data_IF_278687062423
#
_entry.id   IF_278687062423
#
_cell.length_a   1.000
_cell.length_b   1.000
_cell.length_c   1.000
_cell.angle_alpha   90.00
_cell.angle_beta   90.00
_cell.angle_gamma   90.00
#
_symmetry.space_group_name_H-M   'P 1'
#
loop_
_entity.id
_entity.type
_entity.pdbx_description
1 polymer ?
#
# COMPACT_ATOMS: atom_id res chain seq x y z
N UNK A 1 13.51 -23.31 13.19
CA UNK A 1 12.21 -22.74 12.59
C UNK A 1 12.72 -21.00 12.95
N UNK A 2 12.91 -20.29 12.07
CA UNK A 2 13.31 -18.63 12.22
C UNK A 2 12.32 -18.28 11.37
N UNK A 3 12.07 -16.81 12.24
CA UNK A 3 11.37 -15.82 11.99
C UNK A 3 11.03 -15.01 11.52
N UNK A 4 10.16 -14.95 10.12
CA UNK A 4 10.35 -13.93 8.64
C UNK A 4 8.84 -12.84 8.88
N UNK A 5 7.76 -13.13 10.22
CA UNK A 5 6.71 -12.52 9.90
C UNK A 5 6.97 -10.75 10.48
N UNK A 6 8.23 -10.30 10.49
CA UNK A 6 7.92 -8.78 10.86
C UNK A 6 8.12 -7.34 10.36
N UNK A 7 9.12 -7.41 8.74
CA UNK A 7 9.76 -6.75 8.00
C UNK A 7 8.41 -6.00 6.46
N UNK A 8 7.33 -6.34 6.96
CA UNK A 8 6.08 -5.99 5.98
C UNK A 8 5.32 -4.65 6.28
N UNK A 9 5.93 -3.89 7.31
CA UNK A 9 5.24 -2.67 8.24
C UNK A 9 5.88 -1.46 7.78
N UNK A 10 6.87 -1.04 6.69
CA UNK A 10 7.35 0.39 6.71
C UNK A 10 7.60 1.11 5.31
N UNK A 11 6.41 1.29 4.96
CA UNK A 11 6.39 2.51 3.62
C UNK A 11 5.28 3.07 3.95
N UNK A 12 5.69 3.94 4.38
CA UNK A 12 4.61 5.23 4.59
C UNK A 12 5.02 6.27 4.56
N UNK A 13 4.97 6.73 3.42
CA UNK A 13 5.71 8.08 2.75
C UNK A 13 5.02 9.13 3.66
N UNK A 14 5.04 10.04 3.83
CA UNK A 14 4.31 11.07 4.76
C UNK A 14 4.70 12.43 4.18
N UNK A 15 4.26 13.09 2.95
CA UNK A 15 4.12 14.34 2.16
C UNK A 15 3.01 15.10 3.29
N UNK A 16 3.44 15.51 3.65
CA UNK A 16 2.43 16.53 4.80
C UNK A 16 3.48 18.03 4.90
N UNK A 17 3.74 18.87 3.83
CA UNK A 17 4.18 20.32 4.56
C UNK A 17 3.39 21.32 4.06
N UNK A 18 2.57 21.61 4.60
CA UNK A 18 1.48 22.54 4.23
C UNK A 18 1.23 23.35 5.58
N UNK A 19 2.00 24.26 5.46
CA UNK A 19 1.58 25.87 6.70
C UNK A 19 1.94 25.89 8.01
N UNK A 20 2.85 27.18 8.42
CA UNK A 20 2.08 28.30 9.02
C UNK A 20 3.90 28.89 9.02
N UNK A 21 3.63 30.31 8.28
CA UNK A 21 4.22 31.20 8.56
C UNK A 21 2.94 32.22 9.52
N UNK A 22 3.22 32.34 10.89
CA UNK A 22 2.43 33.28 11.36
C UNK A 22 2.38 33.96 12.50
N UNK A 23 3.33 35.00 12.39
CA UNK A 23 3.64 35.88 13.68
C UNK A 23 2.13 36.44 14.35
N UNK A 24 3.05 37.48 15.40
CA UNK A 24 1.96 38.19 16.16
C UNK A 24 1.14 37.88 17.49
N UNK A 25 2.16 38.47 18.81
CA UNK A 25 1.45 38.92 19.81
C UNK A 25 1.20 38.60 20.75
N UNK A 26 1.22 39.20 21.68
CA UNK A 26 0.97 38.80 23.67
C UNK A 26 -0.42 39.63 24.06
N UNK A 27 -1.00 38.83 25.22
CA UNK A 27 -0.76 38.95 26.16
C UNK A 27 -1.46 38.37 27.84
N UNK A 28 -0.74 38.49 28.97
CA UNK A 28 -1.09 38.30 30.58
C UNK A 28 -1.63 37.05 30.74
N UNK A 29 -0.47 36.89 31.78
CA UNK A 29 -0.57 36.39 32.88
C UNK A 29 -1.45 35.25 33.67
N UNK A 30 -0.84 34.43 34.04
CA UNK A 30 -0.24 34.10 35.27
C UNK A 30 -0.37 32.41 35.88
N UNK A 31 1.06 31.59 35.98
CA UNK A 31 1.10 30.32 36.93
C UNK A 31 1.63 29.15 36.59
N UNK A 32 3.75 29.75 36.73
CA UNK A 32 4.17 28.58 37.05
C UNK A 32 4.20 27.42 37.38
N UNK A 33 4.49 26.44 36.57
CA UNK A 33 4.44 25.02 37.21
C UNK A 33 5.93 24.70 35.90
N UNK A 34 6.94 24.54 36.51
CA UNK A 34 8.23 24.34 35.99
C UNK A 34 7.84 22.86 35.92
N UNK A 35 8.03 21.55 35.72
CA UNK A 35 9.30 21.33 34.86
C UNK A 35 9.18 19.96 34.11
N UNK A 36 9.48 19.46 33.02
CA UNK A 36 9.84 18.67 32.09
C UNK A 36 8.93 17.95 31.60
N UNK A 37 8.01 18.43 31.04
CA UNK A 37 7.52 17.14 29.85
C UNK A 37 8.92 17.31 28.83
N UNK A 38 9.62 16.24 28.92
CA UNK A 38 10.32 15.39 27.87
C UNK A 38 9.64 14.67 26.68
N UNK A 39 10.05 15.88 25.47
CA UNK A 39 9.47 15.67 24.12
C UNK A 39 10.35 14.66 23.63
N UNK A 40 10.53 13.47 23.21
CA UNK A 40 10.94 12.87 22.98
C UNK A 40 11.14 13.04 21.27
N UNK A 41 11.39 14.34 20.87
CA UNK A 41 12.26 14.46 19.64
C UNK A 41 13.55 15.16 19.21
N UNK A 42 14.05 14.49 20.29
CA UNK A 42 15.46 14.45 20.33
C UNK A 42 16.17 13.20 19.98
N UNK A 43 17.10 13.65 18.84
CA UNK A 43 17.61 12.09 17.78
C UNK A 43 16.69 11.12 17.21
N UNK A 44 16.69 11.32 16.19
CA UNK A 44 17.50 10.53 15.38
C UNK A 44 17.02 11.32 14.10
N UNK A 45 18.10 12.23 14.13
CA UNK A 45 18.74 12.62 12.41
C UNK A 45 19.38 11.54 12.12
N UNK A 46 19.50 10.38 11.44
CA UNK A 46 19.40 9.40 10.57
C UNK A 46 20.21 10.27 9.07
N UNK A 47 21.28 10.84 9.20
CA UNK A 47 21.66 11.33 8.12
C UNK A 47 21.09 10.21 6.58
N UNK A 48 20.60 10.37 5.99
CA UNK A 48 20.30 9.31 5.24
C UNK A 48 21.45 8.38 4.19
N UNK A 49 21.77 7.14 4.35
CA UNK A 49 23.64 6.63 3.46
C UNK A 49 23.38 7.88 2.33
N UNK A 50 24.86 8.20 2.35
CA UNK A 50 25.37 8.62 1.28
C UNK A 50 25.62 7.52 0.05
N UNK A 51 24.67 7.48 -0.43
CA UNK A 51 24.30 6.41 -1.88
C UNK A 51 24.76 6.66 -3.42
N UNK A 52 26.24 6.83 -3.42
CA UNK A 52 26.71 7.44 -4.99
C UNK A 52 25.96 6.26 -5.80
N UNK A 53 25.20 7.06 -7.22
CA UNK A 53 24.36 6.28 -7.97
C UNK A 53 25.18 7.02 -8.99
N UNK A 54 25.33 6.45 -10.27
CA UNK A 54 25.38 6.80 -11.66
C UNK A 54 24.36 7.16 -12.38
N UNK A 55 24.69 7.81 -13.16
CA UNK A 55 23.57 8.01 -14.27
C UNK A 55 22.86 6.52 -15.03
N UNK A 56 23.77 6.28 -15.24
CA UNK A 56 23.24 4.84 -15.60
C UNK A 56 22.18 4.15 -15.40
N UNK A 57 22.85 4.01 -13.75
CA UNK A 57 22.04 3.09 -12.46
C UNK A 57 20.63 3.42 -12.41
N UNK A 58 20.51 5.12 -12.22
CA UNK A 58 19.39 6.12 -12.18
C UNK A 58 18.81 5.90 -13.12
N UNK A 59 19.09 6.13 -14.72
CA UNK A 59 18.45 5.30 -15.80
C UNK A 59 18.16 4.20 -16.09
N UNK A 60 18.63 3.10 -15.45
CA UNK A 60 18.07 1.61 -15.35
C UNK A 60 16.80 1.74 -14.29
N UNK A 61 17.31 2.07 -12.89
CA UNK A 61 15.73 2.22 -12.43
C UNK A 61 14.90 3.21 -12.37
N UNK A 62 15.14 4.06 -13.07
CA UNK A 62 13.68 5.19 -13.72
C UNK A 62 12.62 3.81 -14.84
N UNK A 63 13.70 3.16 -16.24
CA UNK A 63 13.01 2.74 -16.54
C UNK A 63 11.91 1.32 -15.99
N UNK A 64 12.99 0.35 -14.90
CA UNK A 64 12.37 -0.54 -14.21
C UNK A 64 11.17 -0.15 -13.55
N UNK A 65 10.90 1.34 -12.77
CA UNK A 65 9.95 1.35 -12.23
C UNK A 65 9.05 1.64 -12.77
N UNK A 66 9.19 2.58 -14.21
CA UNK A 66 8.30 2.89 -15.04
C UNK A 66 7.32 1.99 -15.33
N UNK A 67 8.59 0.43 -16.13
CA UNK A 67 7.91 -0.89 -16.26
C UNK A 67 6.67 -1.20 -15.39
N UNK A 68 7.11 -1.36 -14.06
CA UNK A 68 6.64 -1.89 -12.89
C UNK A 68 5.19 -0.91 -12.77
N UNK A 69 5.19 0.00 -12.76
CA UNK A 69 3.94 1.28 -12.51
C UNK A 69 3.19 0.78 -13.96
N UNK A 70 3.53 0.24 -14.90
CA UNK A 70 2.59 -0.09 -16.28
C UNK A 70 1.99 -1.31 -15.76
N UNK A 71 3.11 -2.43 -16.04
CA UNK A 71 2.68 -3.61 -15.46
C UNK A 71 1.10 -3.62 -13.79
N UNK A 72 1.46 -2.85 -13.07
CA UNK A 72 0.89 -2.93 -11.80
C UNK A 72 -0.54 -1.84 -12.02
N UNK A 73 -0.68 -1.29 -13.16
CA UNK A 73 -1.84 -0.66 -13.75
C UNK A 73 -2.78 -1.15 -14.88
N UNK A 74 -1.85 -2.54 -15.19
CA UNK A 74 -2.06 -3.36 -16.60
C UNK A 74 -3.14 -4.21 -15.66
N UNK A 75 -2.29 -5.16 -15.05
CA UNK A 75 -3.11 -6.09 -13.89
C UNK A 75 -4.57 -5.67 -12.83
N UNK A 76 -4.70 -4.43 -12.64
CA UNK A 76 -5.50 -3.66 -11.53
C UNK A 76 -6.65 -3.99 -12.83
N UNK A 77 -6.51 -3.42 -13.73
CA UNK A 77 -7.78 -3.01 -14.77
C UNK A 77 -8.26 -4.52 -15.47
N UNK A 78 -7.12 -5.63 -15.83
CA UNK A 78 -7.55 -6.75 -15.75
C UNK A 78 -8.53 -7.86 -14.47
N UNK A 79 -8.04 -7.68 -13.57
CA UNK A 79 -8.42 -8.20 -12.41
C UNK A 79 -10.08 -7.21 -12.04
N UNK A 80 -10.24 -5.76 -12.24
CA UNK A 80 -12.05 -5.55 -12.41
C UNK A 80 -12.63 -6.11 -13.89
N UNK A 81 -11.74 -6.64 -14.97
CA UNK A 81 -12.29 -6.98 -15.69
C UNK A 81 -12.69 -8.46 -15.44
N UNK A 82 -12.11 -8.80 -14.67
CA UNK A 82 -12.65 -10.73 -14.73
C UNK A 82 -13.99 -10.64 -13.16
N UNK A 83 -13.50 -9.38 -12.49
CA UNK A 83 -14.78 -9.26 -11.58
C UNK A 83 -15.99 -9.39 -11.87
N UNK A 84 -16.23 -8.42 -13.36
CA UNK A 84 -17.29 -7.89 -14.00
C UNK A 84 -17.15 -8.59 -14.63
N UNK A 85 -16.90 -9.46 -15.27
CA UNK A 85 -17.25 -10.92 -16.46
C UNK A 85 -17.64 -11.79 -15.65
N UNK A 86 -17.15 -12.27 -14.15
CA UNK A 86 -18.50 -12.92 -13.26
C UNK A 86 -19.73 -12.33 -12.70
N UNK A 87 -20.11 -10.76 -13.19
CA UNK A 87 -20.69 -10.66 -13.15
C UNK A 87 -21.26 -10.41 -11.24
N UNK A 88 -20.30 -9.37 -11.28
CA UNK A 88 -19.91 -9.37 -9.51
C UNK A 88 -19.55 -7.42 -9.60
N UNK A 89 -20.07 -6.57 -8.86
CA UNK A 89 -19.92 -5.52 -8.90
C UNK A 89 -18.17 -5.24 -7.95
N UNK A 90 -17.78 -4.47 -8.55
CA UNK A 90 -16.47 -4.28 -8.20
C UNK A 90 -16.55 -3.52 -6.59
N UNK A 91 -17.06 -2.97 -6.48
CA UNK A 91 -17.70 -2.26 -4.43
C UNK A 91 -18.40 -3.91 -4.04
N UNK A 92 -18.70 -4.28 -4.33
CA UNK A 92 -19.48 -5.52 -3.59
C UNK A 92 -18.09 -6.28 -3.13
N UNK A 93 -17.31 -6.79 -4.91
CA UNK A 93 -16.00 -7.66 -4.82
C UNK A 93 -14.99 -7.49 -2.81
N UNK A 94 -14.92 -5.85 -3.27
CA UNK A 94 -13.80 -5.24 -2.30
C UNK A 94 -14.67 -5.46 -1.34
N UNK A 95 -15.82 -5.11 -0.60
CA UNK A 95 -16.82 -5.23 0.72
C UNK A 95 -16.96 -6.69 0.89
N UNK A 96 -16.76 -7.53 0.26
CA UNK A 96 -16.89 -9.23 0.65
C UNK A 96 -14.95 -9.48 1.09
N UNK A 97 -13.81 -9.13 0.09
CA UNK A 97 -12.49 -9.40 0.37
C UNK A 97 -12.66 -8.60 1.52
N UNK A 98 -12.77 -7.63 2.16
CA UNK A 98 -12.20 -6.45 2.98
C UNK A 98 -13.56 -7.66 4.50
N UNK A 99 -14.32 -7.73 4.32
CA UNK A 99 -15.11 -8.65 5.52
C UNK A 99 -14.62 -9.99 5.85
N UNK A 100 -13.93 -10.65 4.61
CA UNK A 100 -13.12 -12.13 4.94
C UNK A 100 -11.49 -11.64 5.79
N UNK A 101 -11.10 -10.42 4.85
CA UNK A 101 -9.85 -10.05 5.76
C UNK A 101 -9.98 -9.56 7.15
N UNK A 102 -11.13 -9.39 7.66
CA UNK A 102 -11.09 -8.69 9.13
C UNK A 102 -11.71 -10.30 10.07
N UNK A 103 -12.04 -11.33 9.21
CA UNK A 103 -12.32 -12.42 9.53
C UNK A 103 -13.87 -12.12 9.71
N UNK A 104 -14.76 -11.18 9.56
CA UNK A 104 -16.27 -11.12 9.09
C UNK A 104 -16.68 -11.60 8.21
N UNK A 105 -16.42 -13.10 8.49
CA UNK A 105 -17.19 -13.61 7.26
C UNK A 105 -18.75 -13.85 7.29
N UNK A 106 -19.41 -12.85 8.01
CA UNK A 106 -21.18 -12.85 8.07
C UNK A 106 -21.91 -12.81 6.59
N UNK A 107 -22.30 -14.21 6.22
CA UNK A 107 -23.45 -14.27 4.76
C UNK A 107 -24.27 -13.34 5.17
N UNK A 108 -24.46 -12.86 6.54
CA UNK A 108 -26.28 -12.54 6.62
C UNK A 108 -26.32 -10.80 5.53
N UNK A 109 -25.03 -10.07 5.18
CA UNK A 109 -24.85 -9.15 4.66
C UNK A 109 -25.19 -8.83 2.85
N UNK A 110 -24.37 -10.05 2.99
CA UNK A 110 -24.26 -10.45 1.00
C UNK A 110 -25.36 -11.71 0.87
N UNK A 111 -26.00 -11.98 -0.70
CA UNK A 111 -26.65 -12.88 -0.88
C UNK A 111 -25.54 -14.19 -1.42
N UNK A 112 -26.30 -15.03 -1.56
CA UNK A 112 -25.30 -16.44 -1.56
C UNK A 112 -25.00 -16.38 -3.17
N UNK A 113 -25.23 -15.94 -3.81
CA UNK A 113 -24.73 -15.52 -5.46
C UNK A 113 -23.92 -14.38 -5.62
N UNK A 114 -23.62 -13.43 -4.61
CA UNK A 114 -22.64 -12.59 -4.36
C UNK A 114 -21.62 -13.21 -3.79
N UNK A 115 -21.80 -13.83 -3.26
CA UNK A 115 -20.57 -15.13 -2.62
C UNK A 115 -20.06 -16.23 -3.77
N UNK A 116 -20.82 -16.68 -4.17
CA UNK A 116 -20.72 -17.62 -5.11
C UNK A 116 -19.90 -16.95 -6.35
N UNK A 117 -20.33 -15.57 -6.86
CA UNK A 117 -19.59 -14.84 -8.40
C UNK A 117 -18.15 -14.69 -7.33
N UNK A 118 -17.86 -14.13 -5.74
CA UNK A 118 -16.79 -13.55 -5.16
C UNK A 118 -15.76 -14.90 -5.45
N UNK A 119 -16.30 -16.08 -5.22
CA UNK A 119 -15.02 -16.91 -5.08
C UNK A 119 -14.70 -17.96 -6.67
N UNK A 120 -15.55 -17.60 -7.50
CA UNK A 120 -15.27 -17.65 -8.92
C UNK A 120 -14.70 -16.42 -9.35
N UNK A 121 -14.64 -15.11 -9.62
CA UNK A 121 -13.62 -14.14 -9.45
C UNK A 121 -12.23 -14.27 -8.57
N UNK A 122 -12.75 -14.63 -7.54
CA UNK A 122 -11.40 -14.70 -6.97
C UNK A 122 -10.25 -15.75 -7.54
N UNK A 123 -10.71 -17.13 -7.77
CA UNK A 123 -10.14 -18.29 -8.56
C UNK A 123 -9.63 -17.59 -10.03
N UNK A 124 -10.53 -16.94 -10.73
CA UNK A 124 -9.66 -16.64 -11.76
C UNK A 124 -8.49 -15.70 -11.59
N UNK A 125 -8.81 -14.56 -10.61
CA UNK A 125 -7.53 -13.49 -10.55
C UNK A 125 -6.52 -14.44 -9.79
N UNK A 126 -6.36 -15.44 -9.39
CA UNK A 126 -5.62 -16.35 -8.32
C UNK A 126 -4.87 -17.07 -9.82
N UNK A 127 -5.62 -17.19 -11.31
CA UNK A 127 -5.28 -17.83 -11.84
C UNK A 127 -4.23 -16.38 -12.43
N UNK A 128 -4.48 -15.43 -13.11
CA UNK A 128 -3.77 -14.01 -13.44
C UNK A 128 -2.94 -13.97 -12.83
N UNK A 129 -2.83 -14.04 -11.25
CA UNK A 129 -1.75 -13.26 -10.50
C UNK A 129 -0.22 -14.73 -10.95
N UNK A 130 -1.18 -16.14 -11.11
CA UNK A 130 0.23 -17.30 -11.60
C UNK A 130 0.36 -17.05 -12.86
N UNK A 131 -0.11 -16.84 -13.92
CA UNK A 131 0.47 -16.33 -15.22
C UNK A 131 1.39 -14.69 -15.35
N UNK A 132 1.04 -13.87 -14.16
CA UNK A 132 2.15 -12.65 -14.42
C UNK A 132 3.46 -13.03 -13.40
N UNK A 133 3.02 -13.69 -12.27
CA UNK A 133 4.51 -14.63 -11.56
C UNK A 133 5.28 -15.34 -12.82
N UNK A 134 4.73 -15.96 -13.85
CA UNK A 134 5.31 -16.77 -14.85
C UNK A 134 5.97 -15.68 -15.85
N UNK A 135 5.04 -14.75 -15.69
CA UNK A 135 6.20 -13.80 -17.13
C UNK A 135 6.89 -13.24 -16.59
N UNK A 136 6.93 -12.82 -14.98
CA UNK A 136 7.96 -11.96 -14.69
C UNK A 136 9.14 -13.05 -14.42
N UNK A 137 9.36 -14.19 -14.21
CA UNK A 137 10.16 -15.24 -14.02
C UNK A 137 10.68 -15.46 -15.85
N UNK A 138 9.46 -15.30 -16.98
CA UNK A 138 10.36 -15.63 -18.22
C UNK A 138 10.91 -14.25 -18.43
N UNK A 139 11.20 -12.79 -18.14
CA UNK A 139 11.78 -12.15 -18.37
C UNK A 139 12.63 -11.79 -17.38
N UNK A 140 13.11 -12.79 -16.18
CA UNK A 140 14.37 -12.23 -15.95
C UNK A 140 15.26 -13.75 -16.03
N UNK A 141 15.00 -14.98 -16.28
CA UNK A 141 15.63 -15.95 -17.03
C UNK A 141 16.35 -15.72 -18.67
N UNK A 142 15.85 -14.53 -19.05
CA UNK A 142 16.38 -14.34 -20.75
C UNK A 142 17.50 -13.34 -20.51
#
# INVERSE_FOLDING_TARGET
MTNTLKYLSTILLAVALIGCQGDSSEDTNTQQQNSQQSNPMAQMQQSAPDVDVSDEEAATFADAAMNAQRVQMQAQKQMMGIIQDEGLDIQTYQKIAQSKQMGQGDSTQFSDSEMEKFDAATSSIQELQTEIRDSVTKAIEH
#
